data_IF_077547563573
#
_entry.id   IF_077547563573
#
_cell.length_a   1.000
_cell.length_b   1.000
_cell.length_c   1.000
_cell.angle_alpha   90.00
_cell.angle_beta   90.00
_cell.angle_gamma   90.00
#
_symmetry.space_group_name_H-M   'P 1'
#
loop_
_entity.id
_entity.type
_entity.pdbx_description
1 polymer ?
#
# COMPACT_ATOMS: atom_id res chain seq x y z
N UNK A 1 -3.88 -9.90 -15.24
CA UNK A 1 -4.98 -10.07 -14.13
C UNK A 1 -5.72 -8.58 -13.77
N UNK A 2 -7.22 -8.42 -13.92
CA UNK A 2 -7.86 -7.24 -13.53
C UNK A 2 -7.85 -7.45 -12.13
N UNK A 3 -7.66 -6.42 -11.46
CA UNK A 3 -8.04 -6.26 -10.32
C UNK A 3 -9.36 -5.50 -9.86
N UNK A 4 -10.10 -7.01 -9.08
CA UNK A 4 -11.62 -6.67 -8.48
C UNK A 4 -11.44 -5.84 -7.26
N UNK A 5 -12.55 -5.35 -6.81
CA UNK A 5 -13.12 -4.84 -5.57
C UNK A 5 -12.47 -5.65 -4.31
N UNK A 6 -12.99 -6.97 -4.48
CA UNK A 6 -12.72 -7.83 -3.18
C UNK A 6 -11.30 -8.19 -3.35
N UNK A 7 -10.02 -7.84 -4.25
CA UNK A 7 -9.04 -8.47 -3.83
C UNK A 7 -8.27 -6.95 -3.10
N UNK A 8 -9.15 -5.68 -3.37
CA UNK A 8 -9.04 -4.24 -2.44
C UNK A 8 -9.06 -4.83 -1.19
N UNK A 9 -10.49 -4.97 -0.79
CA UNK A 9 -10.83 -5.50 0.52
C UNK A 9 -9.90 -6.44 1.50
N UNK A 10 -9.52 -7.69 0.62
CA UNK A 10 -8.76 -8.71 1.35
C UNK A 10 -7.07 -8.01 1.38
N UNK A 11 -6.84 -7.18 0.50
CA UNK A 11 -5.27 -6.21 0.96
C UNK A 11 -5.44 -5.34 2.39
N UNK A 12 -6.96 -4.94 2.40
CA UNK A 12 -7.02 -3.78 2.96
C UNK A 12 -7.12 -4.44 4.60
N UNK A 13 -7.91 -5.78 5.13
CA UNK A 13 -7.70 -6.95 5.82
C UNK A 13 -6.65 -7.21 5.71
N UNK A 14 -5.81 -7.41 5.06
CA UNK A 14 -4.00 -8.01 5.75
C UNK A 14 -3.46 -7.19 5.71
N UNK A 15 -3.50 -5.92 5.55
CA UNK A 15 -3.29 -4.69 6.35
C UNK A 15 -3.74 -3.99 7.56
N UNK A 16 -4.57 -4.37 7.17
CA UNK A 16 -5.18 -3.87 9.13
C UNK A 16 -4.62 -4.93 10.30
N UNK A 17 -4.77 -6.22 9.73
CA UNK A 17 -4.19 -7.65 10.34
C UNK A 17 -2.84 -7.30 11.04
N UNK A 18 -1.73 -6.91 9.95
CA UNK A 18 -0.59 -6.15 10.09
C UNK A 18 -0.26 -5.17 10.86
N UNK A 19 -1.27 -4.58 10.86
CA UNK A 19 -0.92 -2.84 11.65
C UNK A 19 -1.71 -3.46 13.31
N UNK A 20 -2.54 -4.19 13.17
CA UNK A 20 -2.82 -4.49 14.64
C UNK A 20 -1.44 -5.57 15.76
N UNK A 21 -1.36 -6.47 14.64
CA UNK A 21 0.41 -7.21 15.03
C UNK A 21 1.02 -6.41 15.15
N UNK A 22 1.44 -5.42 14.68
CA UNK A 22 2.51 -3.88 14.47
C UNK A 22 2.31 -3.44 15.89
N UNK A 23 1.19 -3.05 16.31
CA UNK A 23 0.97 -2.18 17.69
C UNK A 23 0.63 -0.83 17.27
N UNK A 24 -0.30 -0.53 16.14
CA UNK A 24 -0.23 0.54 15.79
C UNK A 24 -1.39 1.43 16.43
N UNK A 25 -1.23 2.35 16.45
CA UNK A 25 -2.48 3.42 17.53
C UNK A 25 -4.03 2.92 17.09
N UNK A 26 -4.57 2.61 17.96
CA UNK A 26 -6.09 3.02 17.56
C UNK A 26 -7.08 3.96 17.27
N UNK A 27 -6.25 5.29 16.53
CA UNK A 27 -6.87 6.48 15.71
C UNK A 27 -6.51 5.55 13.99
N UNK A 28 -5.00 5.31 13.89
CA UNK A 28 -4.38 4.76 13.16
C UNK A 28 -5.01 3.76 12.37
N UNK A 29 -6.55 3.03 13.60
CA UNK A 29 -7.04 1.45 13.38
C UNK A 29 -7.69 1.94 12.74
N UNK A 30 -8.74 2.73 13.47
CA UNK A 30 -9.87 2.95 13.07
C UNK A 30 -9.70 3.78 11.53
N UNK A 31 -8.61 4.63 11.29
CA UNK A 31 -8.94 5.43 10.04
C UNK A 31 -8.67 4.32 8.82
N UNK A 32 -8.38 3.00 9.47
CA UNK A 32 -7.70 2.05 8.21
C UNK A 32 -8.91 1.40 7.82
N UNK A 33 -9.46 0.76 9.19
CA UNK A 33 -10.83 0.35 8.79
C UNK A 33 -12.20 0.82 7.99
N UNK A 34 -12.19 2.40 7.92
CA UNK A 34 -13.17 3.26 7.65
C UNK A 34 -12.92 3.39 6.26
N UNK A 35 -11.54 3.49 6.23
CA UNK A 35 -10.92 3.86 4.29
C UNK A 35 -11.83 3.17 3.28
N UNK A 36 -12.56 4.25 2.66
CA UNK A 36 -12.99 3.63 1.35
C UNK A 36 -12.30 3.20 0.09
N UNK A 37 -12.57 2.69 -0.74
CA UNK A 37 -11.42 1.67 -1.67
C UNK A 37 -12.58 1.83 -3.04
N UNK A 38 -11.52 2.63 -3.94
CA UNK A 38 -12.33 2.90 -5.50
C UNK A 38 -11.30 1.91 -6.46
N UNK A 39 -12.32 1.25 -7.53
CA UNK A 39 -11.41 1.41 -8.69
C UNK A 39 -11.42 1.79 -10.04
N UNK A 40 -9.99 2.11 -10.64
CA UNK A 40 -9.77 3.38 -11.87
C UNK A 40 -9.97 2.48 -12.68
N UNK A 41 -11.14 2.92 -13.95
CA UNK A 41 -10.87 1.51 -14.84
C UNK A 41 -9.43 2.42 -16.02
N UNK A 42 -8.28 1.43 -16.12
CA UNK A 42 -7.26 1.22 -16.56
C UNK A 42 -6.14 0.90 -16.58
N UNK A 43 -5.08 1.62 -16.81
CA UNK A 43 -3.64 0.61 -16.46
C UNK A 43 -2.89 1.62 -15.85
N UNK A 44 -2.20 1.93 -14.35
CA UNK A 44 -1.76 2.81 -14.01
C UNK A 44 0.18 2.65 -15.12
N UNK A 45 0.47 1.91 -15.83
CA UNK A 45 1.48 1.69 -15.98
C UNK A 45 3.00 1.64 -15.57
N UNK A 46 2.68 1.61 -14.00
CA UNK A 46 3.26 1.55 -13.22
C UNK A 46 3.48 0.39 -12.42
N UNK A 47 4.60 -0.06 -11.64
CA UNK A 47 4.27 -1.21 -10.64
C UNK A 47 3.54 -1.28 -9.52
N UNK A 48 3.47 -0.31 -8.73
CA UNK A 48 2.45 0.06 -7.55
C UNK A 48 1.42 0.65 -8.26
N UNK A 49 0.42 0.63 -7.95
CA UNK A 49 -0.92 1.40 -8.47
C UNK A 49 -1.47 2.09 -7.43
N UNK A 50 -1.66 2.81 -7.45
CA UNK A 50 -3.07 4.13 -7.28
C UNK A 50 -2.80 5.00 -6.03
N UNK A 51 -3.39 5.53 -5.33
CA UNK A 51 -3.13 7.26 -4.36
C UNK A 51 -3.89 6.81 -3.53
N UNK A 52 -3.54 7.77 -2.18
CA UNK A 52 -4.39 8.00 -1.13
C UNK A 52 -4.98 9.70 -1.33
N UNK A 53 -6.28 9.63 -1.95
CA UNK A 53 -7.04 10.92 -1.65
C UNK A 53 -7.16 11.52 -0.32
N UNK A 54 -7.34 12.73 -0.10
CA UNK A 54 -7.69 13.59 0.96
C UNK A 54 -8.62 14.42 1.01
N UNK A 55 -9.88 14.42 1.07
CA UNK A 55 -11.08 15.44 0.52
C UNK A 55 -11.29 15.67 2.08
N UNK A 56 -11.23 17.37 2.13
CA UNK A 56 -11.45 17.67 3.21
C UNK A 56 -13.18 17.43 3.67
N UNK A 57 -13.63 17.22 2.93
CA UNK A 57 -15.82 17.16 3.13
C UNK A 57 -15.90 15.75 3.42
N UNK A 58 -14.81 14.93 4.04
CA UNK A 58 -14.62 13.15 3.98
C UNK A 58 -13.90 13.48 5.17
N UNK A 59 -14.67 12.25 5.94
CA UNK A 59 -14.58 11.75 7.23
C UNK A 59 -13.04 10.77 7.09
N UNK A 60 -12.86 10.17 6.13
CA UNK A 60 -12.14 9.27 6.03
C UNK A 60 -11.46 9.07 4.59
N UNK A 61 -10.10 8.99 4.13
CA UNK A 61 -9.73 8.82 3.45
C UNK A 61 -10.02 7.60 2.49
N UNK A 62 -9.92 8.12 0.80
CA UNK A 62 -10.36 7.16 -0.25
C UNK A 62 -8.81 6.67 -0.76
N UNK A 63 -8.89 5.13 -1.34
CA UNK A 63 -7.48 4.57 -2.00
C UNK A 63 -8.50 4.55 -3.16
N UNK A 64 -7.98 4.86 -4.40
CA UNK A 64 -8.35 4.72 -5.99
C UNK A 64 -7.29 3.76 -6.39
N UNK A 65 -7.49 2.79 -6.80
CA UNK A 65 -6.42 1.55 -7.61
C UNK A 65 -6.81 1.34 -8.83
N UNK A 66 -6.21 1.61 -9.82
CA UNK A 66 -6.17 1.44 -11.30
C UNK A 66 -6.29 -0.21 -11.22
N UNK A 67 -7.52 -0.43 -12.45
CA UNK A 67 -7.89 -2.01 -12.71
C UNK A 67 -6.77 -2.84 -13.23
N UNK A 68 -5.80 -2.53 -13.70
CA UNK A 68 -5.13 -2.92 -13.48
C UNK A 68 -3.14 -2.45 -13.86
N UNK A 69 -1.86 -3.08 -13.88
CA UNK A 69 -0.43 -2.64 -13.68
C UNK A 69 0.16 -3.22 -13.82
N UNK A 70 1.78 -3.45 -14.28
CA UNK A 70 2.57 -4.00 -14.93
C UNK A 70 2.71 -5.42 -14.15
N UNK A 71 2.23 -5.21 -12.90
CA UNK A 71 2.64 -6.37 -11.99
C UNK A 71 1.85 -7.73 -12.69
N UNK A 72 0.89 -7.57 -13.55
CA UNK A 72 0.37 -8.33 -14.21
C UNK A 72 1.11 -9.41 -15.10
N UNK A 73 2.17 -8.72 -15.24
CA UNK A 73 3.54 -9.88 -16.22
C UNK A 73 4.04 -10.60 -15.30
N UNK A 74 3.95 -10.18 -13.86
CA UNK A 74 4.75 -11.35 -12.83
C UNK A 74 3.79 -12.54 -12.50
N UNK A 75 4.80 -13.35 -11.97
CA UNK A 75 4.39 -14.72 -11.18
C UNK A 75 3.66 -14.62 -10.29
N UNK A 76 2.34 -15.46 -10.33
CA UNK A 76 1.54 -15.12 -9.40
C UNK A 76 1.48 -14.25 -7.59
N UNK A 77 2.69 -14.98 -7.32
CA UNK A 77 2.78 -15.47 -5.92
C UNK A 77 4.14 -13.68 -5.73
N UNK A 78 4.50 -13.30 -6.86
CA UNK A 78 5.42 -11.74 -6.79
C UNK A 78 4.71 -10.81 -7.11
N UNK A 79 3.49 -11.18 -7.75
CA UNK A 79 2.13 -9.75 -8.22
C UNK A 79 1.58 -9.69 -7.01
N UNK A 80 1.18 -10.92 -6.13
CA UNK A 80 0.48 -10.65 -5.19
C UNK A 80 0.97 -9.97 -3.90
N UNK A 81 2.14 -10.20 -3.85
CA UNK A 81 2.89 -9.32 -2.97
C UNK A 81 3.52 -8.10 -3.43
N UNK A 82 3.57 -7.80 -4.36
CA UNK A 82 3.47 -6.14 -5.07
C UNK A 82 2.49 -5.56 -5.16
N UNK A 83 1.49 -6.12 -4.93
CA UNK A 83 -0.10 -5.53 -4.70
C UNK A 83 -0.34 -5.48 -3.51
N UNK A 84 -0.15 -6.31 -2.55
CA UNK A 84 -0.37 -5.96 -1.25
C UNK A 84 0.43 -4.55 -0.77
N UNK A 85 1.74 -5.11 -0.88
CA UNK A 85 2.81 -3.79 -0.56
C UNK A 85 2.66 -2.79 -0.83
N UNK A 86 2.14 -2.04 -2.43
CA UNK A 86 1.22 -1.18 -2.85
C UNK A 86 -0.18 -0.72 -1.87
N UNK A 87 -1.02 -1.33 -1.40
CA UNK A 87 -2.27 -1.31 -0.75
C UNK A 87 -1.07 -1.15 1.18
N UNK A 88 -0.25 -1.64 1.84
CA UNK A 88 0.49 -1.09 2.71
C UNK A 88 0.85 0.36 2.47
N UNK A 89 1.73 0.64 1.77
CA UNK A 89 1.93 2.01 1.35
C UNK A 89 1.24 2.82 0.99
N UNK A 90 0.14 3.17 0.81
CA UNK A 90 -0.95 3.64 0.34
C UNK A 90 -2.24 4.13 1.67
N UNK A 91 -2.40 2.42 2.01
CA UNK A 91 -3.15 2.73 3.82
C UNK A 91 -2.40 3.11 5.21
N UNK A 92 -1.08 2.36 5.36
CA UNK A 92 -0.31 2.42 6.17
C UNK A 92 1.01 3.79 6.26
N UNK A 93 1.38 3.89 5.23
CA UNK A 93 2.48 5.02 4.87
C UNK A 93 1.70 6.06 4.47
N UNK A 94 1.14 6.24 3.57
CA UNK A 94 0.18 7.99 3.66
C UNK A 94 -0.45 8.30 4.60
N UNK A 95 -1.64 7.82 5.19
CA UNK A 95 -2.15 7.30 6.13
C UNK A 95 -1.62 8.02 7.63
N UNK A 96 -0.95 7.14 7.97
CA UNK A 96 -0.11 7.39 8.73
C UNK A 96 0.88 8.41 8.62
N UNK A 97 1.87 8.52 7.90
CA UNK A 97 2.50 9.75 7.93
C UNK A 97 1.70 11.07 8.05
N UNK A 98 0.47 11.45 7.70
CA UNK A 98 -0.12 12.40 7.63
C UNK A 98 -0.98 12.36 9.09
N UNK A 99 -1.53 11.78 9.56
CA UNK A 99 -1.54 11.92 11.22
C UNK A 99 -0.79 12.40 12.26
N UNK A 100 0.75 11.82 12.02
CA UNK A 100 1.52 12.28 12.45
C UNK A 100 2.61 13.78 12.05
N UNK A 101 1.87 14.45 10.98
CA UNK A 101 2.49 15.55 10.04
C UNK A 101 3.94 15.78 9.88
N UNK A 102 4.26 14.29 9.13
CA UNK A 102 5.31 14.10 8.66
C UNK A 102 5.64 15.14 6.87
N UNK A 103 5.89 16.38 6.74
CA UNK A 103 6.23 16.94 5.43
C UNK A 103 7.17 16.17 4.67
N UNK A 104 7.43 15.28 4.78
CA UNK A 104 8.23 14.01 3.95
C UNK A 104 7.21 12.54 3.24
N UNK A 105 6.01 12.89 3.26
CA UNK A 105 4.59 12.02 3.24
C UNK A 105 5.06 11.17 2.39
N UNK A 106 5.42 11.20 1.02
CA UNK A 106 6.35 9.87 0.39
C UNK A 106 7.65 8.76 1.18
N UNK A 107 8.76 9.61 1.60
CA UNK A 107 9.62 9.26 1.94
C UNK A 107 9.27 8.24 3.18
N UNK A 108 8.20 8.75 3.55
CA UNK A 108 7.75 8.30 4.73
C UNK A 108 7.02 6.98 4.90
N UNK A 109 5.98 7.25 3.75
CA UNK A 109 5.20 5.99 3.00
C UNK A 109 5.98 4.66 2.60
N UNK A 110 7.50 5.16 2.19
CA UNK A 110 8.34 4.24 1.63
C UNK A 110 9.05 3.73 3.03
N UNK A 111 9.48 4.24 4.32
CA UNK A 111 10.00 3.73 4.85
C UNK A 111 9.16 2.63 6.13
N UNK A 112 7.47 3.04 5.91
CA UNK A 112 6.93 2.62 6.59
C UNK A 112 6.31 1.19 5.57
N UNK A 113 6.21 1.41 4.11
CA UNK A 113 5.87 0.06 3.75
C UNK A 113 7.58 -0.89 3.69
N UNK A 114 8.35 -0.53 3.79
CA UNK A 114 9.95 -1.31 3.97
C UNK A 114 9.53 -2.04 5.28
N UNK A 115 9.59 -1.32 6.12
CA UNK A 115 9.18 -1.67 7.89
C UNK A 115 7.71 -2.81 7.75
N UNK A 116 6.46 -2.50 6.91
CA UNK A 116 5.71 -3.62 7.07
C UNK A 116 6.17 -5.20 6.57
N UNK A 117 6.95 -4.62 5.41
CA UNK A 117 7.17 -5.52 4.38
C UNK A 117 8.43 -7.08 5.39
N UNK A 118 9.18 -5.77 5.53
CA UNK A 118 9.97 -6.75 6.41
C UNK A 118 9.65 -7.70 7.78
N UNK A 119 8.05 -7.23 8.48
CA UNK A 119 7.48 -7.70 9.08
C UNK A 119 6.86 -8.75 8.87
N UNK A 120 6.21 -8.53 7.57
CA UNK A 120 5.61 -10.22 6.66
C UNK A 120 6.80 -10.89 6.74
N UNK A 121 7.79 -10.76 5.96
CA UNK A 121 9.37 -10.89 5.44
C UNK A 121 9.93 -11.95 6.82
N UNK A 122 9.67 -12.07 8.35
CA UNK A 122 10.33 -12.58 8.93
C UNK A 122 10.56 -13.91 8.84
N UNK A 123 9.48 -14.91 8.40
CA UNK A 123 9.42 -16.02 7.62
C UNK A 123 9.09 -16.35 5.96
N UNK A 124 9.18 -15.29 5.15
CA UNK A 124 9.35 -14.88 3.54
C UNK A 124 10.63 -14.49 2.62
N UNK A 125 10.80 -15.25 2.01
CA UNK A 125 12.04 -14.80 1.37
C UNK A 125 11.58 -13.88 0.30
N UNK A 126 10.56 -14.20 -0.24
CA UNK A 126 9.99 -13.11 -1.09
C UNK A 126 9.72 -11.74 -0.84
N UNK A 127 9.05 -11.39 0.43
CA UNK A 127 8.73 -10.09 1.19
C UNK A 127 10.17 -9.64 2.03
N UNK A 128 11.02 -10.78 2.10
CA UNK A 128 12.55 -9.64 1.82
C UNK A 128 12.94 -9.22 1.01
N UNK A 129 12.68 -9.93 -0.13
CA UNK A 129 13.72 -9.36 -1.29
C UNK A 129 12.15 -8.57 -2.03
N UNK A 130 11.06 -8.64 -1.99
CA UNK A 130 10.25 -6.71 -1.91
C UNK A 130 10.58 -5.93 -0.77
N UNK A 131 10.87 -5.45 0.29
CA UNK A 131 11.43 -4.70 0.91
C UNK A 131 12.46 -4.03 0.51
N UNK A 132 14.12 -4.91 0.01
CA UNK A 132 14.87 -4.13 -0.84
C UNK A 132 14.56 -3.71 -2.06
N UNK A 133 13.70 -4.62 -2.77
CA UNK A 133 13.58 -3.83 -4.27
C UNK A 133 13.02 -2.61 -4.85
N UNK A 134 11.74 -2.19 -3.51
CA UNK A 134 11.00 -1.29 -3.22
C UNK A 134 11.88 -0.10 -3.35
N UNK A 135 12.66 0.62 -2.79
CA UNK A 135 13.42 1.98 -2.72
C UNK A 135 13.69 1.83 -4.47
N UNK A 136 14.31 0.78 -4.93
CA UNK A 136 15.44 1.23 -5.93
C UNK A 136 14.24 0.93 -7.47
N UNK A 137 13.30 0.35 -7.68
CA UNK A 137 11.91 1.00 -8.23
C UNK A 137 11.46 2.55 -8.38
N UNK A 138 11.57 2.62 -7.52
CA UNK A 138 10.87 4.37 -7.25
C UNK A 138 12.42 5.43 -7.22
N UNK A 139 13.15 4.81 -7.18
CA UNK A 139 13.85 5.80 -7.60
C UNK A 139 14.88 6.44 -9.14
N UNK A 140 14.28 5.32 -9.90
CA UNK A 140 14.34 5.22 -11.51
C UNK A 140 13.56 6.25 -12.08
N UNK A 141 12.94 7.30 -11.17
CA UNK A 141 12.90 8.53 -12.12
C UNK A 141 12.14 9.52 -11.11
N UNK A 142 13.46 10.35 -10.28
CA UNK A 142 13.17 11.59 -10.10
C UNK A 142 14.35 12.18 -10.91
N UNK A 143 14.85 12.29 -12.02
CA UNK A 143 15.13 13.34 -12.91
C UNK A 143 14.68 13.10 -14.28
#
# INVERSE_FOLDING_TARGET
>A
MEIKLSDLEKWKENTLITAKNMRFDKNILNYLENTKLNILNGDSGKLFYGWAIYNPSENFPIIEVYQSNPSKYLPKKLKEIWNQSGMDHELLGHHYGRIKDNDGFENYARKTQIKVANFRGKDSNLWKLASKTLPILFNLKTQ
#
